data_IF_707949926167
#
_entry.id   IF_707949926167
#
_cell.length_a   1.000
_cell.length_b   1.000
_cell.length_c   1.000
_cell.angle_alpha   90.00
_cell.angle_beta   90.00
_cell.angle_gamma   90.00
#
_symmetry.space_group_name_H-M   'P 1'
#
loop_
_entity.id
_entity.type
_entity.pdbx_description
1 polymer ?
#
# COMPACT_ATOMS: atom_id res chain seq x y z
N UNK A 1 16.05 4.68 12.60
CA UNK A 1 15.75 5.24 13.81
C UNK A 1 14.58 6.04 13.46
N UNK A 2 14.12 5.95 12.70
CA UNK A 2 12.53 6.74 11.94
C UNK A 2 11.21 6.14 12.63
N UNK A 3 11.17 5.06 12.81
CA UNK A 3 10.19 4.57 13.76
C UNK A 3 10.13 4.14 14.96
N UNK A 4 10.85 4.57 15.69
CA UNK A 4 11.53 3.99 17.05
C UNK A 4 10.77 4.93 17.82
N UNK A 5 10.17 6.25 17.95
CA UNK A 5 8.47 7.13 18.63
C UNK A 5 7.10 6.44 18.46
N UNK A 6 7.26 5.92 17.43
CA UNK A 6 5.92 5.29 17.51
C UNK A 6 5.82 3.68 17.91
N UNK A 7 6.89 3.17 18.72
CA UNK A 7 6.89 1.59 18.84
C UNK A 7 7.23 1.99 20.80
N UNK A 8 5.64 1.86 21.05
CA UNK A 8 5.39 1.64 22.76
C UNK A 8 6.44 0.44 23.50
N UNK A 9 6.04 -0.62 22.72
CA UNK A 9 6.04 -1.86 23.47
C UNK A 9 6.55 -2.75 22.08
N UNK A 10 7.73 -2.58 21.82
CA UNK A 10 8.27 -3.19 20.96
C UNK A 10 7.94 -4.91 21.12
N UNK A 11 8.09 -5.64 22.13
CA UNK A 11 8.05 -7.11 21.88
C UNK A 11 6.92 -7.37 23.40
N UNK A 12 6.09 -8.31 23.19
CA UNK A 12 5.48 -9.02 24.29
C UNK A 12 5.22 -10.28 23.96
N UNK A 13 5.30 -10.73 25.47
CA UNK A 13 5.25 -12.40 25.45
C UNK A 13 4.25 -12.46 25.95
N UNK A 14 3.91 -14.22 25.87
CA UNK A 14 2.47 -14.94 26.34
C UNK A 14 1.68 -14.03 25.86
N UNK A 15 1.10 -13.64 24.71
CA UNK A 15 0.23 -13.04 24.24
C UNK A 15 -0.75 -14.28 23.18
N UNK A 16 -1.93 -14.55 23.46
CA UNK A 16 -2.88 -14.90 22.72
C UNK A 16 -3.22 -14.65 21.28
N UNK A 17 -3.22 -15.55 20.15
CA UNK A 17 -3.44 -15.08 18.62
C UNK A 17 -4.33 -15.93 18.73
N UNK A 18 -5.52 -15.74 18.18
CA UNK A 18 -6.84 -16.46 17.49
C UNK A 18 -7.12 -15.17 15.93
N UNK A 19 -6.99 -16.57 15.05
CA UNK A 19 -7.74 -16.30 13.58
C UNK A 19 -8.99 -16.78 13.58
N UNK A 20 -9.53 -16.59 12.33
CA UNK A 20 -11.08 -17.05 12.27
C UNK A 20 -11.03 -18.40 11.95
N UNK A 21 -10.34 -19.18 11.69
CA UNK A 21 -10.84 -20.46 11.73
C UNK A 21 -9.93 -21.35 12.67
N UNK A 22 -8.93 -20.61 13.57
CA UNK A 22 -7.52 -21.53 14.57
C UNK A 22 -8.25 -21.15 15.91
N UNK A 23 -7.82 -22.22 16.34
CA UNK A 23 -7.26 -22.41 17.83
C UNK A 23 -6.25 -21.24 18.15
N UNK A 24 -6.80 -21.13 19.82
CA UNK A 24 -6.06 -19.93 20.37
C UNK A 24 -4.42 -20.77 20.53
N UNK A 25 -3.56 -19.74 20.11
CA UNK A 25 -2.05 -20.06 19.93
C UNK A 25 -1.24 -19.04 20.97
N UNK A 26 -0.56 -19.42 21.90
CA UNK A 26 0.50 -18.70 22.92
C UNK A 26 1.71 -18.25 21.88
N UNK A 27 2.29 -16.61 22.49
CA UNK A 27 3.62 -16.86 21.57
C UNK A 27 3.86 -15.30 21.45
N UNK A 28 4.61 -15.12 20.82
CA UNK A 28 5.52 -13.80 21.60
C UNK A 28 4.99 -12.71 19.84
N UNK A 29 4.30 -11.43 20.24
CA UNK A 29 4.30 -10.41 19.26
C UNK A 29 5.55 -9.34 19.55
N UNK A 30 5.69 -9.26 18.34
CA UNK A 30 6.89 -8.05 17.84
C UNK A 30 6.36 -7.14 16.75
N UNK A 31 6.49 -5.52 17.29
CA UNK A 31 6.32 -4.34 16.77
C UNK A 31 7.49 -3.90 16.26
N UNK A 32 7.52 -3.70 15.08
CA UNK A 32 8.15 -3.14 13.92
C UNK A 32 7.98 -1.94 12.95
N UNK A 33 9.02 -1.47 12.38
CA UNK A 33 8.17 -0.26 11.68
C UNK A 33 7.24 -0.31 10.50
N UNK A 34 6.92 -1.74 10.50
CA UNK A 34 6.31 -1.51 8.91
C UNK A 34 5.52 -2.87 9.24
N UNK A 35 5.32 -4.08 10.03
CA UNK A 35 5.08 -5.57 10.28
C UNK A 35 4.29 -5.43 11.79
N UNK A 36 2.97 -5.84 12.29
CA UNK A 36 2.95 -6.83 13.16
C UNK A 36 3.38 -8.25 13.08
N UNK A 37 4.44 -8.80 13.86
CA UNK A 37 5.11 -9.80 13.82
C UNK A 37 4.25 -10.80 14.96
N UNK A 38 3.93 -12.41 14.62
CA UNK A 38 4.34 -12.98 15.86
C UNK A 38 4.25 -14.24 15.27
N UNK A 39 4.74 -14.80 16.89
CA UNK A 39 5.77 -16.58 16.50
C UNK A 39 5.03 -17.08 17.54
N UNK A 40 4.55 -18.07 17.59
CA UNK A 40 4.09 -19.50 18.56
C UNK A 40 5.67 -20.11 19.64
N UNK A 41 6.75 -20.06 18.61
CA UNK A 41 7.74 -21.05 18.65
C UNK A 41 7.38 -22.24 18.84
N UNK A 42 6.62 -22.97 18.48
CA UNK A 42 6.11 -24.19 18.26
C UNK A 42 6.64 -24.97 17.17
N UNK A 43 6.53 -26.03 16.87
CA UNK A 43 6.49 -27.30 15.55
C UNK A 43 5.30 -26.17 14.54
N UNK A 44 4.37 -26.34 15.20
CA UNK A 44 2.92 -25.69 14.26
C UNK A 44 3.57 -24.50 13.90
N UNK A 45 3.84 -24.08 12.75
CA UNK A 45 3.78 -23.28 11.97
C UNK A 45 2.50 -21.80 11.98
N UNK A 46 1.69 -21.90 12.73
CA UNK A 46 1.25 -20.27 13.13
C UNK A 46 2.17 -18.85 13.29
N UNK A 47 2.18 -18.57 12.73
CA UNK A 47 2.93 -17.21 12.59
C UNK A 47 2.16 -16.50 11.73
N UNK A 48 2.30 -14.78 12.52
CA UNK A 48 1.73 -13.96 11.98
C UNK A 48 2.92 -12.82 11.28
N UNK A 49 2.45 -12.20 10.08
CA UNK A 49 3.17 -11.15 9.63
C UNK A 49 1.66 -10.68 9.05
N UNK A 50 1.94 -9.23 9.57
CA UNK A 50 0.96 -8.51 9.27
C UNK A 50 1.59 -7.13 8.92
N UNK A 51 1.37 -5.88 7.71
CA UNK A 51 2.22 -5.22 7.29
C UNK A 51 0.82 -4.04 8.02
N UNK A 52 1.40 -3.10 9.16
CA UNK A 52 0.43 -1.78 9.42
C UNK A 52 -0.53 -1.09 8.51
N UNK A 53 0.40 -1.04 7.39
CA UNK A 53 -0.64 -0.58 6.28
C UNK A 53 -1.77 -1.43 5.81
N UNK A 54 -2.05 -2.84 5.58
CA UNK A 54 -2.78 -3.42 5.95
C UNK A 54 -4.07 -3.20 6.87
N UNK A 55 -3.73 -2.56 8.36
CA UNK A 55 -4.80 -2.22 9.13
C UNK A 55 -5.89 -1.48 9.04
N UNK A 56 -7.10 -2.17 9.05
CA UNK A 56 -7.93 -0.74 8.78
C UNK A 56 -8.72 -0.32 9.73
N UNK A 57 -8.78 -1.02 10.80
CA UNK A 57 -9.63 -0.51 12.31
C UNK A 57 -8.69 -1.74 13.27
N UNK A 58 -8.76 -0.90 14.20
CA UNK A 58 -8.74 -1.32 15.84
C UNK A 58 -9.94 -1.68 16.76
N UNK A 59 -10.28 -2.40 17.47
CA UNK A 59 -11.23 -2.37 18.33
C UNK A 59 -10.39 -2.73 19.63
N UNK A 60 -10.93 -2.44 20.99
CA UNK A 60 -10.04 -2.73 22.04
C UNK A 60 -11.14 -3.10 23.05
N UNK A 61 -11.17 -4.25 23.88
CA UNK A 61 -11.97 -4.50 24.55
C UNK A 61 -11.51 -5.23 26.14
N UNK A 62 -11.39 -4.36 27.24
CA UNK A 62 -11.02 -4.52 28.60
C UNK A 62 -11.83 -5.19 29.34
N UNK A 63 -11.54 -6.87 30.03
CA UNK A 63 -12.40 -7.48 30.81
C UNK A 63 -12.02 -7.43 31.61
N UNK A 64 -11.28 -6.99 32.33
CA UNK A 64 -11.08 -7.36 34.14
C UNK A 64 -10.44 -6.05 34.49
N UNK A 65 -9.62 -5.16 33.75
CA UNK A 65 -8.83 -4.02 33.91
C UNK A 65 -7.60 -4.64 34.08
N UNK A 66 -6.90 -5.83 34.30
CA UNK A 66 -5.87 -6.64 33.82
C UNK A 66 -6.01 -7.37 32.53
N UNK A 67 -6.45 -7.82 31.71
CA UNK A 67 -7.13 -8.67 30.85
C UNK A 67 -7.43 -7.52 29.67
N UNK A 68 -6.90 -7.32 28.35
CA UNK A 68 -7.24 -7.32 27.10
C UNK A 68 -6.99 -7.60 25.94
N UNK A 69 -8.23 -7.34 24.72
CA UNK A 69 -8.51 -8.16 23.72
C UNK A 69 -8.71 -6.86 22.76
N UNK A 70 -7.45 -7.16 21.87
CA UNK A 70 -7.04 -6.24 20.48
C UNK A 70 -8.13 -7.24 19.44
N UNK A 71 -8.68 -6.71 18.79
CA UNK A 71 -9.45 -7.17 17.26
C UNK A 71 -9.08 -6.53 16.29
N UNK A 72 -8.17 -6.55 15.51
CA UNK A 72 -7.48 -5.82 13.99
C UNK A 72 -8.28 -6.72 13.07
N UNK A 73 -9.35 -5.20 12.53
CA UNK A 73 -9.88 -5.69 11.00
C UNK A 73 -8.83 -5.28 10.00
N UNK A 74 -8.68 -6.31 9.15
CA UNK A 74 -7.97 -5.69 7.87
C UNK A 74 -8.44 -5.57 6.82
N UNK A 75 -7.93 -4.56 6.06
CA UNK A 75 -8.73 -4.40 4.09
C UNK A 75 -9.20 -5.22 4.06
N UNK A 76 -8.54 -6.91 4.00
CA UNK A 76 -8.88 -8.01 3.32
C UNK A 76 -10.04 -8.83 3.79
N UNK A 77 -11.13 -8.32 4.54
CA UNK A 77 -12.06 -8.72 5.61
C UNK A 77 -11.25 -9.68 6.45
N UNK A 78 -9.74 -9.76 6.77
CA UNK A 78 -9.35 -10.70 7.94
C UNK A 78 -9.78 -9.93 8.95
N UNK A 79 -9.94 -11.15 10.03
CA UNK A 79 -10.16 -10.79 11.28
C UNK A 79 -8.55 -11.34 12.16
N UNK A 80 -8.22 -10.25 13.28
CA UNK A 80 -6.97 -11.16 13.88
C UNK A 80 -7.62 -10.53 15.61
N UNK A 81 -7.34 -11.44 15.92
CA UNK A 81 -7.64 -11.43 17.82
C UNK A 81 -6.59 -11.78 18.53
N UNK A 82 -5.90 -10.73 19.63
CA UNK A 82 -4.38 -10.87 20.15
C UNK A 82 -5.55 -10.67 21.62
N UNK A 83 -5.16 -11.36 22.34
CA UNK A 83 -5.08 -11.50 23.81
C UNK A 83 -4.30 -11.43 24.84
N UNK A 84 -4.01 -10.19 25.65
CA UNK A 84 -3.04 -9.97 26.50
C UNK A 84 -3.15 -9.96 28.04
N UNK A 85 -2.41 -10.34 28.44
CA UNK A 85 -2.41 -10.61 30.00
C UNK A 85 -2.42 -9.05 30.91
N UNK A 86 -1.76 -8.16 30.50
CA UNK A 86 -1.21 -6.66 30.62
C UNK A 86 -2.28 -5.59 29.68
N UNK A 87 -2.80 -4.77 30.14
CA UNK A 87 -3.77 -3.91 29.85
C UNK A 87 -3.00 -2.58 28.79
N UNK A 88 -2.01 -2.58 29.78
CA UNK A 88 -1.34 -1.39 29.23
C UNK A 88 -0.12 -1.34 28.10
N UNK A 89 0.34 -2.87 28.09
CA UNK A 89 0.84 -3.53 26.98
C UNK A 89 -0.07 -3.58 25.57
N UNK A 90 -1.12 -4.23 25.66
CA UNK A 90 -2.30 -4.06 24.82
C UNK A 90 -2.65 -2.74 24.28
N UNK A 91 -2.79 -1.44 25.29
CA UNK A 91 -3.42 0.10 24.59
C UNK A 91 -1.83 0.54 23.89
N UNK A 92 -0.40 0.11 24.88
CA UNK A 92 0.83 0.51 23.63
C UNK A 92 0.80 -0.16 22.74
N UNK A 93 0.45 -1.29 22.91
CA UNK A 93 0.25 -1.94 20.64
C UNK A 93 -0.74 -1.44 20.23
N UNK A 94 -1.76 -1.19 20.57
CA UNK A 94 -2.85 -0.43 19.80
C UNK A 94 -2.66 0.82 19.49
N UNK A 95 -2.05 1.55 20.30
CA UNK A 95 -1.43 3.16 19.80
C UNK A 95 -0.48 3.01 18.56
N UNK A 96 0.48 1.62 18.95
CA UNK A 96 1.75 1.98 17.62
C UNK A 96 1.13 1.24 16.36
N UNK A 97 0.21 0.79 16.19
CA UNK A 97 -0.71 -0.28 15.31
C UNK A 97 -1.13 1.24 14.11
N UNK A 98 -2.01 2.07 14.89
CA UNK A 98 -2.64 3.02 14.92
C UNK A 98 -1.91 4.06 14.21
N UNK A 99 -0.77 4.47 14.92
CA UNK A 99 0.10 5.70 14.63
C UNK A 99 0.86 5.35 13.26
N UNK A 100 1.28 3.84 13.58
CA UNK A 100 2.13 3.60 12.02
C UNK A 100 1.43 3.02 11.12
N UNK A 101 -0.01 2.91 11.00
CA UNK A 101 -1.03 2.44 9.72
C UNK A 101 -1.13 3.53 8.88
N UNK A 102 -1.35 5.13 9.45
CA UNK A 102 -1.66 6.14 8.92
C UNK A 102 -0.62 7.39 8.57
N UNK A 103 0.87 6.69 8.57
CA UNK A 103 2.07 7.26 7.81
C UNK A 103 1.89 7.58 6.43
N UNK A 104 1.65 9.00 6.40
CA UNK A 104 1.41 9.14 5.39
C UNK A 104 2.52 9.43 3.64
N UNK A 105 4.11 9.45 4.51
CA UNK A 105 5.35 9.68 3.48
C UNK A 105 5.58 8.83 3.27
N UNK A 106 5.63 8.53 1.27
CA UNK A 106 5.37 7.36 0.64
C UNK A 106 6.50 7.18 0.77
N UNK A 107 7.92 7.84 1.77
CA UNK A 107 9.49 7.23 1.47
C UNK A 107 9.44 6.64 2.47
N UNK A 108 8.84 6.15 3.52
CA UNK A 108 8.92 5.42 4.96
C UNK A 108 8.13 3.73 4.73
N UNK A 109 7.38 4.02 3.62
CA UNK A 109 6.65 3.28 3.20
C UNK A 109 7.41 1.70 3.05
N UNK A 110 7.28 0.44 3.59
CA UNK A 110 7.88 -0.77 3.48
C UNK A 110 8.47 -0.76 1.68
N UNK A 111 7.87 -0.86 0.60
CA UNK A 111 8.81 -0.90 -0.32
C UNK A 111 9.91 -0.44 -0.60
N UNK A 112 10.31 0.74 0.28
CA UNK A 112 11.32 1.39 -0.16
C UNK A 112 12.71 1.00 1.36
N UNK A 113 12.10 0.28 1.84
CA UNK A 113 12.72 -0.49 3.04
C UNK A 113 13.11 -2.05 2.58
N UNK A 114 11.99 -2.39 1.98
CA UNK A 114 12.78 -4.16 1.83
C UNK A 114 14.06 -4.27 0.59
N UNK A 115 14.40 -5.07 1.36
CA UNK A 115 15.74 -5.62 1.05
C UNK A 115 15.55 -7.33 0.64
N UNK A 116 15.47 -7.44 -0.62
CA UNK A 116 15.35 -9.02 -1.03
C UNK A 116 16.83 -10.13 -0.44
N UNK A 117 16.64 -10.68 0.08
CA UNK A 117 17.65 -12.05 1.00
C UNK A 117 18.29 -12.90 -0.53
N UNK A 118 17.53 -12.92 -1.60
CA UNK A 118 18.53 -13.69 -2.92
C UNK A 118 18.61 -12.40 -3.57
N UNK A 119 19.81 -13.25 -4.72
CA UNK A 119 20.12 -12.38 -5.91
C UNK A 119 18.67 -12.60 -7.08
N UNK A 120 18.43 -11.33 -7.20
CA UNK A 120 16.82 -11.26 -8.35
C UNK A 120 17.13 -12.35 -9.37
N UNK A 121 16.29 -13.54 -9.74
CA UNK A 121 16.10 -13.46 -10.93
C UNK A 121 17.36 -12.40 -12.19
N UNK A 122 17.02 -13.01 -13.56
CA UNK A 122 17.61 -11.86 -14.22
C UNK A 122 16.53 -10.93 -14.80
N UNK A 123 15.29 -11.27 -14.40
CA UNK A 123 14.46 -10.35 -15.33
C UNK A 123 13.80 -9.49 -14.01
N UNK A 124 13.65 -8.29 -14.51
CA UNK A 124 13.55 -7.09 -13.64
C UNK A 124 11.96 -6.66 -13.54
N UNK A 125 10.83 -6.77 -12.74
CA UNK A 125 9.24 -6.24 -12.85
C UNK A 125 9.17 -5.25 -13.38
N UNK A 126 10.61 -3.85 -13.82
CA UNK A 126 10.39 -2.86 -13.74
C UNK A 126 10.14 -2.29 -15.48
N UNK A 127 10.81 -3.67 -16.28
CA UNK A 127 10.55 -3.75 -17.79
C UNK A 127 9.86 -5.30 -18.03
N UNK A 128 8.96 -5.19 -17.22
CA UNK A 128 7.97 -6.64 -17.72
C UNK A 128 6.91 -5.66 -18.50
N UNK A 129 6.31 -4.34 -18.67
CA UNK A 129 5.52 -3.47 -19.09
C UNK A 129 5.74 -2.00 -19.97
N UNK A 130 6.23 -2.09 -20.93
CA UNK A 130 6.74 -1.33 -21.87
C UNK A 130 4.86 -0.94 -22.83
N UNK A 131 4.99 0.35 -22.37
CA UNK A 131 3.63 1.33 -23.10
C UNK A 131 3.78 1.07 -24.68
N UNK A 132 5.26 1.64 -24.91
CA UNK A 132 5.60 1.82 -26.54
C UNK A 132 5.38 0.47 -27.61
N UNK A 133 6.21 -0.76 -26.83
CA UNK A 133 5.69 -2.02 -27.30
C UNK A 133 4.37 -2.03 -27.53
N UNK A 134 3.27 -2.03 -26.54
CA UNK A 134 2.36 -2.55 -26.59
C UNK A 134 1.20 -1.53 -27.29
N UNK A 135 1.24 -0.35 -27.65
CA UNK A 135 0.80 0.54 -28.05
C UNK A 135 1.19 0.42 -29.85
N UNK A 136 2.36 -0.01 -29.64
CA UNK A 136 2.93 -0.20 -31.29
C UNK A 136 1.83 -1.47 -31.75
N UNK A 137 1.42 -2.31 -31.05
CA UNK A 137 0.68 -3.63 -31.71
C UNK A 137 -0.54 -3.39 -32.02
N UNK A 138 -1.12 -2.63 -31.23
CA UNK A 138 -2.28 -1.81 -31.28
C UNK A 138 -2.26 -0.77 -32.48
N UNK A 139 -1.22 -0.18 -32.90
CA UNK A 139 -1.60 0.56 -33.48
C UNK A 139 -1.08 0.45 -35.12
N UNK A 140 -0.75 -0.84 -34.87
CA UNK A 140 0.27 -1.67 -36.38
C UNK A 140 -1.35 -2.55 -36.74
N UNK A 141 -2.39 -3.01 -36.04
CA UNK A 141 -3.31 -3.84 -36.21
C UNK A 141 -4.62 -2.80 -36.99
N UNK A 142 -4.77 -1.43 -36.42
CA UNK A 142 -5.75 -0.61 -36.62
C UNK A 142 -5.73 0.90 -37.68
N UNK A 143 -4.06 0.87 -37.91
CA UNK A 143 -3.49 1.96 -39.17
C UNK A 143 -4.04 3.49 -38.92
N UNK A 144 -4.92 3.63 -37.98
CA UNK A 144 -5.91 4.93 -37.78
C UNK A 144 -5.29 5.61 -36.62
N UNK A 145 -4.42 4.79 -36.10
CA UNK A 145 -3.85 5.76 -34.69
C UNK A 145 -2.33 5.47 -34.67
N UNK A 146 -1.57 6.37 -34.04
CA UNK A 146 0.00 6.29 -33.98
C UNK A 146 0.25 6.36 -32.65
N UNK A 147 1.34 6.33 -31.70
CA UNK A 147 2.23 6.94 -31.14
C UNK A 147 2.63 8.36 -31.07
N UNK A 148 2.15 8.76 -29.79
CA UNK A 148 2.50 10.62 -29.81
C UNK A 148 3.52 10.55 -28.22
N UNK A 149 4.41 11.42 -28.32
CA UNK A 149 5.34 11.66 -27.00
C UNK A 149 5.16 12.74 -26.67
N UNK A 150 4.03 13.73 -27.08
CA UNK A 150 3.72 15.32 -26.52
C UNK A 150 3.83 15.62 -25.51
N UNK A 151 3.29 13.94 -24.85
CA UNK A 151 2.95 14.51 -22.94
C UNK A 151 4.51 13.96 -22.26
N UNK A 152 5.51 13.54 -22.71
CA UNK A 152 6.55 13.11 -22.46
C UNK A 152 7.23 13.90 -21.20
N UNK A 153 6.62 15.03 -21.10
CA UNK A 153 7.63 16.08 -19.91
C UNK A 153 6.33 16.39 -18.69
N UNK A 154 5.46 15.50 -19.13
CA UNK A 154 3.84 15.95 -18.67
C UNK A 154 3.40 17.21 -18.68
N UNK A 155 3.56 17.84 -19.91
CA UNK A 155 3.53 19.48 -20.13
C UNK A 155 2.27 19.63 -20.69
N UNK A 156 1.54 18.43 -21.17
CA UNK A 156 0.00 18.16 -22.45
C UNK A 156 -1.30 18.11 -20.73
N UNK A 157 -1.13 19.20 -20.66
CA UNK A 157 -2.95 18.75 -19.07
C UNK A 157 -4.09 19.34 -19.65
N UNK A 158 -4.93 19.05 -19.02
CA UNK A 158 -6.15 19.47 -19.13
C UNK A 158 -6.23 20.87 -18.33
N UNK A 159 -6.49 22.02 -19.16
CA UNK A 159 -7.05 23.22 -18.46
C UNK A 159 -8.06 23.25 -17.75
N UNK A 160 -8.04 23.08 -16.86
CA UNK A 160 -9.36 22.86 -15.82
C UNK A 160 -9.51 24.48 -14.98
N UNK A 161 -10.73 25.03 -15.88
CA UNK A 161 -11.07 26.72 -15.54
C UNK A 161 -11.17 26.22 -13.94
N UNK A 162 -10.17 26.81 -12.76
CA UNK A 162 -10.29 27.46 -11.61
C UNK A 162 -9.98 26.81 -10.51
N UNK A 163 -9.72 25.79 -10.67
CA UNK A 163 -9.22 24.44 -9.05
C UNK A 163 -8.96 23.50 -8.93
N UNK A 164 -7.58 23.45 -9.41
CA UNK A 164 -6.60 22.26 -9.43
C UNK A 164 -4.97 22.78 -8.77
N UNK A 165 -4.70 23.03 -8.10
CA UNK A 165 -3.64 23.32 -7.78
C UNK A 165 -2.30 22.34 -7.47
N UNK A 166 -3.38 20.95 -7.03
CA UNK A 166 -2.68 19.77 -6.97
C UNK A 166 -3.57 18.68 -7.35
N UNK A 167 -3.39 18.97 -8.65
CA UNK A 167 -3.47 17.75 -9.62
C UNK A 167 -2.76 16.87 -10.16
N UNK A 168 -1.92 16.08 -9.60
CA UNK A 168 -0.69 15.36 -10.16
C UNK A 168 -1.24 15.03 -11.94
N UNK A 169 0.32 15.28 -12.58
CA UNK A 169 0.08 15.06 -13.59
C UNK A 169 -0.43 13.14 -13.91
N UNK A 170 -1.55 13.05 -14.76
CA UNK A 170 -2.44 12.10 -14.09
C UNK A 170 -2.39 11.33 -15.98
N UNK A 171 -1.60 11.81 -16.62
CA UNK A 171 -1.74 11.05 -18.55
C UNK A 171 -0.09 10.07 -18.42
N UNK A 172 -0.01 9.57 -18.95
CA UNK A 172 0.82 8.81 -19.33
C UNK A 172 1.98 9.48 -20.32
N UNK A 173 3.58 9.62 -20.18
CA UNK A 173 4.21 10.30 -21.08
C UNK A 173 4.22 9.74 -22.41
N UNK A 174 3.49 8.47 -23.13
CA UNK A 174 3.31 8.00 -24.17
C UNK A 174 1.36 8.04 -24.66
N UNK A 175 0.99 8.07 -25.48
CA UNK A 175 -0.14 8.40 -25.81
C UNK A 175 -0.36 8.13 -27.48
N UNK A 176 -1.54 7.44 -27.11
CA UNK A 176 -2.02 6.94 -28.77
C UNK A 176 -3.44 7.79 -29.08
N UNK A 177 -2.84 8.41 -30.24
CA UNK A 177 -3.77 9.47 -31.08
C UNK A 177 -4.06 9.01 -32.61
N UNK A 178 -5.33 9.95 -33.37
CA UNK A 178 -5.88 9.49 -34.31
C UNK A 178 -4.44 10.30 -35.47
N UNK A 179 -4.04 9.48 -36.32
CA UNK A 179 -2.88 9.60 -37.61
C UNK A 179 -3.28 10.60 -38.17
N UNK A 180 -4.33 11.19 -38.93
CA UNK A 180 -4.67 12.65 -38.99
C UNK A 180 -4.42 13.47 -38.41
N UNK A 181 -4.58 13.62 -36.70
CA UNK A 181 -3.90 14.89 -35.86
C UNK A 181 -3.11 14.86 -35.97
N UNK A 182 -2.34 16.58 -36.12
CA UNK A 182 -1.08 17.05 -35.78
C UNK A 182 -0.59 16.81 -34.27
N UNK A 183 0.46 17.14 -33.48
CA UNK A 183 0.76 17.45 -32.24
C UNK A 183 0.47 18.06 -31.46
N UNK A 184 0.25 19.34 -31.96
CA UNK A 184 -0.21 20.75 -31.54
C UNK A 184 -1.52 20.58 -31.83
N UNK A 185 -2.34 19.98 -32.87
CA UNK A 185 -3.81 19.64 -32.61
C UNK A 185 -4.57 19.03 -31.56
N UNK A 186 -3.63 18.10 -30.91
CA UNK A 186 -3.71 17.06 -29.90
C UNK A 186 -3.58 18.40 -28.65
N UNK A 187 -2.21 18.83 -28.78
CA UNK A 187 -2.13 19.63 -27.10
C UNK A 187 -3.10 20.80 -27.03
N UNK A 188 -3.39 21.69 -28.24
CA UNK A 188 -5.26 22.12 -27.63
C UNK A 188 -6.26 21.61 -27.10
N UNK A 189 -6.41 20.48 -28.20
CA UNK A 189 -7.65 19.15 -27.68
C UNK A 189 -7.74 19.05 -26.25
N UNK A 190 -6.44 19.16 -25.61
CA UNK A 190 -6.33 18.47 -24.22
C UNK A 190 -6.70 20.00 -23.74
N UNK A 191 -6.91 21.37 -24.19
CA UNK A 191 -7.54 22.46 -23.47
C UNK A 191 -9.12 22.62 -22.94
N UNK A 192 -9.78 21.84 -23.94
CA UNK A 192 -11.00 21.85 -24.21
C UNK A 192 -12.28 20.75 -23.82
N UNK A 193 -11.30 19.33 -23.33
CA UNK A 193 -11.99 18.68 -22.62
C UNK A 193 -11.64 18.26 -21.20
N UNK A 194 -13.19 18.54 -20.52
CA UNK A 194 -13.66 18.49 -19.19
C UNK A 194 -13.68 17.34 -18.61
N UNK A 195 -12.74 16.69 -18.01
CA UNK A 195 -12.71 15.21 -16.99
C UNK A 195 -14.06 15.44 -16.68
N UNK A 196 -15.65 14.67 -16.65
CA UNK A 196 -16.07 14.67 -15.88
C UNK A 196 -15.76 13.65 -14.83
N UNK A 197 -15.59 13.50 -13.81
CA UNK A 197 -15.61 12.91 -12.39
C UNK A 197 -16.56 11.85 -12.60
N UNK A 198 -16.55 10.95 -12.79
CA UNK A 198 -17.55 9.56 -12.27
C UNK A 198 -17.37 9.11 -10.88
#
# INVERSE_FOLDING_TARGET
>A
MEFVEYIKSPRIEKVLLKRRHGTKVEGTLCVTGHHLIFSSRTQHEEELFLLHSAVESIEKKILSGEQAILTICCKNFDLVKLEFSNTEEALNVASSIEDLSVIDDSSLKYPFFYRHLQSLSEEDGWDMFSTDIEFSMMCTSTQNWRISHVNRDYKVHWLSIHYANNMSKMHLTVNVIPQGLGNILDSYSHRYAVRKLC
#
